data_IF_842198611516
#
_entry.id   IF_842198611516
#
_cell.length_a   1.000
_cell.length_b   1.000
_cell.length_c   1.000
_cell.angle_alpha   90.00
_cell.angle_beta   90.00
_cell.angle_gamma   90.00
#
_symmetry.space_group_name_H-M   'P 1'
#
loop_
_entity.id
_entity.type
_entity.pdbx_description
1 polymer ?
#
# COMPACT_ATOMS: atom_id res chain seq x y z
N UNK A 1 13.04 93.44 -14.26
CA UNK A 1 13.45 92.85 -15.73
C UNK A 1 13.37 91.34 -14.59
N UNK A 2 12.61 90.23 -14.97
CA UNK A 2 12.50 89.06 -14.39
C UNK A 2 13.16 88.05 -15.90
N UNK A 3 13.63 87.40 -15.08
CA UNK A 3 13.72 86.04 -15.99
C UNK A 3 13.12 84.83 -16.13
N UNK A 4 12.47 84.77 -16.96
CA UNK A 4 11.40 83.23 -17.01
C UNK A 4 12.02 82.04 -16.93
N UNK A 5 11.96 81.29 -16.70
CA UNK A 5 12.83 79.68 -16.26
C UNK A 5 11.68 78.89 -17.19
N UNK A 6 12.34 78.39 -17.99
CA UNK A 6 11.37 77.10 -19.27
C UNK A 6 11.51 76.13 -18.57
N UNK A 7 10.75 75.27 -17.83
CA UNK A 7 10.86 74.00 -17.42
C UNK A 7 11.44 72.98 -18.95
N UNK A 8 12.50 72.16 -18.76
CA UNK A 8 12.82 71.43 -19.65
C UNK A 8 11.69 69.91 -19.58
N UNK A 9 11.20 69.56 -20.62
CA UNK A 9 10.44 68.05 -20.62
C UNK A 9 11.41 66.94 -19.97
N UNK A 10 11.28 66.46 -18.66
CA UNK A 10 11.64 65.45 -18.92
C UNK A 10 11.31 63.98 -19.25
N UNK A 11 12.03 63.67 -20.47
CA UNK A 11 11.37 62.87 -21.32
C UNK A 11 11.79 61.24 -20.49
N UNK A 12 10.96 60.46 -19.96
CA UNK A 12 11.06 59.81 -19.11
C UNK A 12 10.99 58.58 -20.36
N UNK A 13 11.39 58.02 -20.65
CA UNK A 13 11.38 56.71 -21.61
C UNK A 13 10.55 55.61 -21.46
N UNK A 14 9.71 55.24 -21.11
CA UNK A 14 9.07 54.56 -21.21
C UNK A 14 9.25 53.35 -21.31
N UNK A 15 9.54 52.73 -20.33
CA UNK A 15 10.04 50.89 -20.30
C UNK A 15 9.43 49.97 -20.88
N UNK A 16 9.14 49.68 -22.17
CA UNK A 16 8.33 48.82 -23.07
C UNK A 16 7.86 47.63 -21.66
N UNK A 17 7.19 46.73 -21.92
CA UNK A 17 7.09 45.70 -20.62
C UNK A 17 7.52 44.62 -22.24
N UNK A 18 8.47 43.79 -21.28
CA UNK A 18 9.25 42.50 -21.56
C UNK A 18 7.58 41.34 -22.01
N UNK A 19 7.47 41.01 -22.90
CA UNK A 19 6.71 40.13 -23.54
C UNK A 19 7.14 38.81 -23.32
N UNK A 20 6.76 38.19 -22.43
CA UNK A 20 7.33 36.60 -22.34
C UNK A 20 7.49 35.76 -23.73
N UNK A 21 8.65 35.33 -23.76
CA UNK A 21 9.33 34.53 -25.13
C UNK A 21 8.67 33.25 -24.90
N UNK A 22 7.97 32.92 -26.38
CA UNK A 22 7.78 31.57 -26.27
C UNK A 22 8.59 30.20 -26.01
N UNK A 23 9.69 30.58 -26.28
CA UNK A 23 10.79 29.28 -25.67
C UNK A 23 10.71 29.07 -24.23
N UNK A 24 10.28 30.40 -23.63
CA UNK A 24 10.56 30.68 -21.85
C UNK A 24 8.90 29.85 -21.52
N UNK A 25 8.38 29.61 -21.93
CA UNK A 25 7.12 28.77 -21.78
C UNK A 25 6.96 27.08 -22.28
N UNK A 26 7.63 26.90 -23.34
CA UNK A 26 8.73 25.51 -23.39
C UNK A 26 8.96 25.23 -22.42
N UNK A 27 10.29 25.31 -22.11
CA UNK A 27 11.50 25.13 -20.92
C UNK A 27 10.37 24.64 -19.24
N UNK A 28 9.45 26.04 -19.14
CA UNK A 28 8.81 25.97 -18.27
C UNK A 28 7.93 24.58 -18.22
N UNK A 29 7.23 23.89 -18.88
CA UNK A 29 6.26 22.78 -19.28
C UNK A 29 7.15 21.65 -19.44
N UNK A 30 8.16 22.03 -19.92
CA UNK A 30 9.21 20.55 -20.30
C UNK A 30 9.56 20.15 -18.53
N UNK A 31 10.05 21.53 -17.94
CA UNK A 31 10.90 21.32 -16.58
C UNK A 31 9.29 20.27 -15.90
N UNK A 32 8.20 21.28 -15.84
CA UNK A 32 6.99 20.86 -14.89
C UNK A 32 6.93 19.12 -15.31
N UNK A 33 6.93 18.82 -16.80
CA UNK A 33 6.48 17.47 -17.34
C UNK A 33 7.68 16.95 -16.13
N UNK A 34 8.97 16.71 -16.82
CA UNK A 34 9.69 16.15 -16.17
C UNK A 34 9.63 15.58 -14.39
N UNK A 35 9.61 16.82 -13.46
CA UNK A 35 9.27 16.55 -12.17
C UNK A 35 8.13 16.25 -12.07
N UNK A 36 6.98 16.17 -12.77
CA UNK A 36 5.83 15.47 -12.30
C UNK A 36 6.05 13.96 -12.69
N UNK A 37 6.74 13.50 -13.31
CA UNK A 37 7.10 11.91 -13.99
C UNK A 37 7.85 11.20 -12.47
N UNK A 38 8.28 12.04 -11.59
CA UNK A 38 9.12 11.45 -10.53
C UNK A 38 8.47 11.50 -9.64
N UNK A 39 8.07 12.45 -9.42
CA UNK A 39 7.25 12.60 -8.38
C UNK A 39 5.81 11.98 -7.73
N UNK A 40 5.12 11.75 -9.29
CA UNK A 40 4.25 10.45 -9.31
C UNK A 40 4.88 8.88 -9.05
N UNK A 41 6.16 8.74 -9.25
CA UNK A 41 6.79 7.18 -9.05
C UNK A 41 6.87 7.25 -7.78
N UNK A 42 7.65 8.52 -7.00
CA UNK A 42 7.72 8.43 -5.24
C UNK A 42 6.89 8.18 -4.45
N UNK A 43 5.05 8.86 -4.76
CA UNK A 43 4.08 8.91 -4.70
C UNK A 43 3.75 7.75 -4.64
N UNK A 44 3.82 6.70 -5.59
CA UNK A 44 2.66 5.38 -5.32
C UNK A 44 3.67 4.38 -4.54
N UNK A 45 4.80 4.32 -4.50
CA UNK A 45 5.77 3.89 -3.24
C UNK A 45 5.08 4.30 -1.49
N UNK A 46 5.28 5.48 -2.01
CA UNK A 46 4.82 5.59 -0.25
C UNK A 46 3.48 5.37 -0.10
N UNK A 47 2.27 5.28 -0.53
CA UNK A 47 1.48 4.55 -0.61
C UNK A 47 0.99 3.05 -0.32
N UNK A 48 1.99 2.39 -1.20
CA UNK A 48 2.13 1.01 -0.80
C UNK A 48 2.60 0.87 0.56
N UNK A 49 3.65 1.41 1.10
CA UNK A 49 4.30 1.63 2.43
C UNK A 49 3.03 1.59 3.42
N UNK A 50 2.52 2.50 3.18
CA UNK A 50 1.36 3.25 4.29
C UNK A 50 0.21 2.28 4.18
N UNK A 51 -0.35 1.38 3.22
CA UNK A 51 -1.00 0.23 2.89
C UNK A 51 -0.58 -1.18 3.50
N UNK A 52 0.40 -1.12 3.51
CA UNK A 52 1.46 -2.34 4.17
C UNK A 52 1.59 -2.41 6.31
N UNK A 53 1.21 -1.04 6.24
CA UNK A 53 1.88 -0.79 7.74
C UNK A 53 0.38 -0.84 8.20
N UNK A 54 -0.81 -0.38 7.95
CA UNK A 54 -2.32 -0.41 7.95
C UNK A 54 -2.17 -1.96 8.25
N UNK A 55 -2.06 -2.71 7.42
CA UNK A 55 -2.35 -4.33 7.26
C UNK A 55 -2.02 -4.88 8.13
N UNK A 56 -0.88 -4.34 8.79
CA UNK A 56 0.02 -4.80 10.62
C UNK A 56 -0.58 -5.21 11.16
N UNK A 57 -1.48 -4.03 11.69
CA UNK A 57 -2.48 -3.73 12.75
C UNK A 57 -4.08 -4.74 12.31
N UNK A 58 -4.26 -5.04 11.30
CA UNK A 58 -5.05 -6.06 11.19
C UNK A 58 -5.02 -7.41 10.93
N UNK A 59 -3.66 -7.49 11.25
CA UNK A 59 -3.25 -8.95 11.04
C UNK A 59 -2.70 -9.16 12.20
N UNK A 60 -2.34 -8.21 12.78
CA UNK A 60 -2.44 -8.84 14.29
C UNK A 60 -3.32 -9.27 15.34
N UNK A 61 -4.33 -8.59 14.88
CA UNK A 61 -5.90 -8.46 15.11
C UNK A 61 -6.68 -9.81 15.12
N UNK A 62 -6.38 -10.10 13.67
CA UNK A 62 -7.07 -11.14 13.17
C UNK A 62 -6.23 -12.93 13.41
N UNK A 63 -4.86 -12.17 13.69
CA UNK A 63 -4.05 -13.86 14.75
C UNK A 63 -4.40 -13.78 15.92
N UNK A 64 -4.97 -12.56 16.82
CA UNK A 64 -5.39 -13.04 17.93
C UNK A 64 -6.82 -13.67 18.14
N UNK A 65 -7.78 -13.21 17.04
CA UNK A 65 -8.79 -13.55 17.37
C UNK A 65 -8.84 -15.38 16.78
N UNK A 66 -8.39 -15.67 15.98
CA UNK A 66 -8.10 -16.80 15.61
C UNK A 66 -7.69 -17.58 17.34
N UNK A 67 -6.65 -17.39 17.31
CA UNK A 67 -5.95 -18.09 18.57
C UNK A 67 -7.18 -17.61 20.25
N UNK A 68 -7.70 -16.71 20.23
CA UNK A 68 -8.58 -17.06 21.01
C UNK A 68 -9.97 -17.84 21.01
N UNK A 69 -10.62 -18.12 19.77
CA UNK A 69 -11.22 -19.05 19.45
C UNK A 69 -10.92 -20.36 19.54
N UNK A 70 -9.65 -20.53 18.75
CA UNK A 70 -8.62 -21.84 19.29
C UNK A 70 -8.96 -22.10 20.46
N UNK A 71 -8.42 -20.98 21.66
CA UNK A 71 -8.45 -21.71 22.93
C UNK A 71 -9.80 -21.99 23.17
N UNK A 72 -11.41 -20.93 23.03
CA UNK A 72 -12.33 -21.27 23.56
C UNK A 72 -12.94 -22.87 23.19
N UNK A 73 -12.58 -22.90 22.30
CA UNK A 73 -13.49 -23.81 21.61
C UNK A 73 -14.59 -23.69 20.82
N UNK A 74 -14.39 -22.44 20.47
CA UNK A 74 -16.00 -22.33 19.46
C UNK A 74 -14.82 -21.43 18.20
N UNK A 75 -15.46 -22.01 17.06
CA UNK A 75 -16.57 -22.43 16.25
C UNK A 75 -15.89 -24.19 15.53
N UNK A 76 -16.44 -24.79 14.73
CA UNK A 76 -15.93 -26.49 14.32
C UNK A 76 -14.51 -26.24 13.62
N UNK A 77 -13.75 -26.77 15.38
CA UNK A 77 -11.77 -26.89 14.85
C UNK A 77 -11.76 -28.11 13.89
N UNK A 78 -10.42 -27.82 13.48
CA UNK A 78 -9.84 -29.43 12.46
C UNK A 78 -9.04 -29.73 13.54
N UNK A 79 -8.95 -31.03 13.61
CA UNK A 79 -7.89 -32.19 14.32
C UNK A 79 -6.54 -31.29 15.10
N UNK A 80 -5.76 -29.89 14.37
CA UNK A 80 -4.56 -29.66 15.09
C UNK A 80 -5.60 -28.40 15.74
N UNK A 81 -7.05 -28.56 16.19
CA UNK A 81 -7.30 -27.36 17.27
C UNK A 81 -7.51 -25.87 16.78
N UNK A 82 -7.34 -25.64 15.69
CA UNK A 82 -7.84 -24.24 15.00
C UNK A 82 -8.90 -24.11 14.73
N UNK A 83 -9.55 -23.28 13.86
CA UNK A 83 -10.96 -22.98 13.43
C UNK A 83 -10.54 -23.69 11.77
N UNK A 84 -11.65 -24.19 11.34
CA UNK A 84 -11.40 -24.58 9.69
C UNK A 84 -12.08 -23.38 8.71
N UNK A 85 -12.39 -22.15 9.03
CA UNK A 85 -12.39 -20.93 8.86
C UNK A 85 -12.24 -19.84 9.40
N UNK A 86 -12.51 -18.73 8.52
CA UNK A 86 -12.54 -17.56 8.96
C UNK A 86 -13.80 -16.91 8.98
N UNK A 87 -14.80 -16.24 9.40
CA UNK A 87 -15.44 -16.28 9.11
C UNK A 87 -16.19 -14.36 9.53
N UNK A 88 -16.82 -13.79 8.88
CA UNK A 88 -17.29 -12.44 9.17
C UNK A 88 -17.63 -12.61 10.35
N UNK A 89 -18.76 -13.33 10.77
CA UNK A 89 -19.49 -12.88 12.33
C UNK A 89 -18.32 -12.78 13.15
N UNK A 90 -17.26 -13.37 12.87
CA UNK A 90 -16.25 -12.94 14.14
C UNK A 90 -15.88 -11.59 14.28
N UNK A 91 -15.84 -10.76 13.60
CA UNK A 91 -16.06 -9.46 13.65
C UNK A 91 -17.27 -8.08 14.15
N UNK A 92 -17.14 -7.27 14.45
CA UNK A 92 -18.08 -6.41 15.07
C UNK A 92 -19.12 -5.72 13.84
N UNK A 93 -18.70 -5.91 12.77
CA UNK A 93 -19.34 -5.84 11.68
C UNK A 93 -19.89 -6.58 10.97
N UNK A 94 -19.87 -8.24 10.86
CA UNK A 94 -20.24 -9.75 10.08
C UNK A 94 -19.75 -9.33 9.08
N UNK A 95 -18.18 -9.03 8.75
CA UNK A 95 -17.52 -9.07 7.66
C UNK A 95 -16.16 -9.02 8.07
N UNK A 96 -15.08 -9.54 7.03
CA UNK A 96 -13.89 -9.53 7.56
C UNK A 96 -13.11 -8.54 7.20
N UNK A 97 -12.43 -8.01 8.05
CA UNK A 97 -11.86 -6.59 8.10
C UNK A 97 -11.64 -6.33 6.23
N UNK A 98 -11.40 -5.07 5.79
CA UNK A 98 -10.96 -4.58 4.29
C UNK A 98 -9.38 -4.75 3.89
N UNK A 99 -9.29 -5.12 2.74
CA UNK A 99 -7.98 -5.25 2.56
C UNK A 99 -7.41 -3.74 2.02
N UNK A 100 -5.86 -3.44 2.40
CA UNK A 100 -6.27 -1.78 1.99
C UNK A 100 -5.38 -1.21 0.54
N UNK A 101 -5.45 -2.57 -0.33
CA UNK A 101 -5.16 -1.94 -1.66
C UNK A 101 -6.51 -2.44 -2.36
N UNK A 102 -7.61 -3.06 -2.63
CA UNK A 102 -8.74 -3.33 -2.55
C UNK A 102 -9.99 -2.64 -2.08
N UNK A 103 -9.97 -1.40 -0.85
CA UNK A 103 -10.64 -1.11 -0.34
C UNK A 103 -11.96 -2.05 0.07
N UNK A 104 -12.12 -3.65 -0.13
CA UNK A 104 -13.22 -4.27 0.11
C UNK A 104 -12.80 -5.58 1.16
N UNK A 105 -13.44 -6.45 1.50
CA UNK A 105 -13.49 -7.43 2.95
C UNK A 105 -12.26 -8.29 2.11
N UNK A 106 -11.15 -8.76 2.93
CA UNK A 106 -10.62 -9.80 2.46
C UNK A 106 -11.10 -10.88 1.77
N UNK A 107 -10.25 -11.61 0.76
CA UNK A 107 -10.71 -12.90 0.36
C UNK A 107 -9.94 -13.61 0.91
N UNK A 108 -10.12 -14.70 1.79
CA UNK A 108 -9.34 -15.50 3.11
C UNK A 108 -9.37 -17.25 2.23
N UNK A 109 -7.97 -17.10 1.46
CA UNK A 109 -8.12 -18.54 0.94
C UNK A 109 -7.63 -19.57 2.18
N UNK A 110 -8.62 -20.65 2.54
CA UNK A 110 -7.96 -21.20 3.55
C UNK A 110 -7.28 -22.63 2.88
N UNK A 111 -6.42 -23.16 3.33
CA UNK A 111 -5.76 -24.36 2.98
C UNK A 111 -5.28 -25.27 4.13
N UNK A 112 -4.81 -26.26 4.24
CA UNK A 112 -4.58 -27.07 4.68
C UNK A 112 -3.04 -27.69 4.51
N UNK A 113 -1.93 -26.80 4.73
CA UNK A 113 -0.78 -26.84 4.26
C UNK A 113 -0.01 -27.40 5.62
N UNK A 114 1.74 -28.10 5.31
CA UNK A 114 2.15 -28.41 6.45
C UNK A 114 2.25 -27.97 7.13
N UNK A 115 2.23 -27.96 8.68
CA UNK A 115 1.91 -27.36 9.51
C UNK A 115 3.79 -26.62 10.19
N UNK A 116 4.56 -26.88 9.22
CA UNK A 116 5.93 -26.20 8.97
C UNK A 116 5.84 -24.70 8.14
N UNK A 117 4.47 -24.67 7.27
CA UNK A 117 4.40 -23.56 6.52
C UNK A 117 3.70 -22.37 7.12
N UNK A 118 4.39 -21.68 7.46
CA UNK A 118 4.03 -20.43 7.88
C UNK A 118 3.34 -18.87 6.90
N UNK A 119 4.00 -18.96 5.90
CA UNK A 119 3.44 -17.89 4.64
C UNK A 119 2.97 -18.64 3.63
N UNK A 120 2.47 -18.17 2.54
CA UNK A 120 1.53 -18.91 1.73
C UNK A 120 2.97 -18.78 0.67
N UNK A 121 2.61 -19.60 -0.42
CA UNK A 121 3.53 -19.62 -1.24
C UNK A 121 4.13 -18.63 -2.81
N UNK A 122 2.62 -18.18 -2.97
CA UNK A 122 1.77 -16.54 -4.00
C UNK A 122 1.92 -15.76 -2.24
N UNK A 123 2.74 -14.61 -2.77
CA UNK A 123 2.78 -13.06 -1.76
C UNK A 123 1.97 -12.38 -1.85
N UNK A 124 1.43 -12.23 -3.82
CA UNK A 124 1.32 -11.13 -4.38
C UNK A 124 0.08 -11.23 -4.85
N UNK A 125 -0.81 -10.26 -5.29
CA UNK A 125 -2.06 -10.50 -6.25
C UNK A 125 -2.19 -9.50 -6.73
N UNK A 126 -3.02 -9.44 -7.90
CA UNK A 126 -3.90 -8.55 -8.17
C UNK A 126 -4.67 -7.62 -7.71
N UNK A 127 -4.62 -6.15 -7.50
CA UNK A 127 -5.34 -5.52 -6.78
C UNK A 127 -6.94 -5.10 -7.75
N UNK A 128 -6.68 -5.68 -9.01
CA UNK A 128 -7.38 -5.01 -9.76
C UNK A 128 -8.80 -6.20 -10.18
N UNK A 129 -8.07 -7.44 -9.32
CA UNK A 129 -9.25 -8.25 -9.45
C UNK A 129 -10.00 -8.29 -8.16
N UNK A 130 -11.43 -8.59 -7.98
CA UNK A 130 -12.08 -8.32 -6.64
C UNK A 130 -11.92 -9.63 -5.88
N UNK A 131 -12.08 -10.63 -7.15
CA UNK A 131 -12.27 -11.94 -6.52
C UNK A 131 -10.77 -12.75 -6.37
N UNK A 132 -9.92 -11.68 -5.93
CA UNK A 132 -8.61 -12.64 -5.81
C UNK A 132 -8.38 -12.56 -4.42
N UNK A 133 -7.82 -13.68 -3.96
CA UNK A 133 -7.31 -13.90 -2.76
C UNK A 133 -6.72 -13.38 -2.22
N UNK A 134 -6.75 -12.26 -1.53
CA UNK A 134 -5.88 -11.66 -0.50
C UNK A 134 -5.00 -11.69 0.47
N UNK A 135 -5.58 -12.91 1.30
CA UNK A 135 -5.31 -13.16 2.99
C UNK A 135 -5.71 -14.53 2.49
N UNK A 136 -4.31 -15.31 3.52
CA UNK A 136 -4.08 -16.85 3.05
C UNK A 136 -4.56 -17.10 5.16
N UNK A 137 -4.82 -18.26 5.15
CA UNK A 137 -5.20 -18.57 6.55
C UNK A 137 -4.94 -20.40 6.22
N UNK A 138 -3.97 -21.31 7.57
CA UNK A 138 -3.54 -22.22 7.65
C UNK A 138 -4.02 -23.14 8.72
N UNK A 139 -4.90 -23.83 8.25
CA UNK A 139 -5.81 -24.64 9.50
C UNK A 139 -5.09 -25.41 10.25
N UNK A 140 -4.09 -26.12 9.85
CA UNK A 140 -2.88 -27.07 10.38
C UNK A 140 -2.33 -26.44 11.32
N UNK A 141 -1.99 -24.86 11.46
CA UNK A 141 -1.18 -24.74 12.37
C UNK A 141 -1.63 -22.47 13.05
N UNK A 142 -2.88 -22.66 12.34
CA UNK A 142 -3.35 -20.98 12.73
C UNK A 142 -2.93 -20.11 11.96
N UNK A 143 -1.68 -20.74 11.08
CA UNK A 143 -1.11 -19.32 10.51
C UNK A 143 -1.83 -18.72 9.51
N UNK A 144 -1.78 -17.29 9.59
CA UNK A 144 -2.45 -16.18 9.01
C UNK A 144 -1.58 -14.98 8.37
N UNK A 145 -1.53 -14.69 6.75
CA UNK A 145 -1.10 -13.94 6.35
C UNK A 145 -1.68 -13.29 5.35
N UNK A 146 -1.18 -11.89 4.96
CA UNK A 146 -2.65 -11.59 3.78
C UNK A 146 -1.38 -11.19 2.84
N UNK A 147 -1.69 -11.11 1.89
CA UNK A 147 -0.70 -10.60 0.51
C UNK A 147 -0.70 -9.27 0.13
N UNK A 148 0.18 -9.03 -0.50
CA UNK A 148 -0.09 -7.54 -1.08
C UNK A 148 0.01 -7.23 -2.51
N UNK A 149 0.05 -6.00 -2.64
CA UNK A 149 -0.56 -5.35 -4.50
C UNK A 149 1.25 -5.96 -4.80
N UNK A 150 1.02 -6.30 -5.83
CA UNK A 150 2.61 -6.26 -6.68
C UNK A 150 2.94 -5.22 -7.48
N UNK A 151 4.36 -4.52 -6.57
CA UNK A 151 4.79 -3.18 -6.83
C UNK A 151 5.78 -3.83 -8.19
N UNK A 152 5.96 -4.89 -8.87
CA UNK A 152 6.81 -5.10 -9.50
C UNK A 152 8.30 -5.20 -9.64
N UNK A 153 8.79 -4.97 -8.48
CA UNK A 153 9.77 -5.30 -7.87
C UNK A 153 9.85 -6.25 -6.54
N UNK A 154 10.91 -7.24 -7.03
CA UNK A 154 10.76 -8.44 -6.10
C UNK A 154 11.50 -7.64 -4.51
N UNK A 155 11.99 -6.23 -4.38
CA UNK A 155 12.69 -6.29 -2.72
C UNK A 155 11.51 -5.30 -2.30
N UNK A 156 10.80 -4.92 -3.15
CA UNK A 156 9.62 -3.80 -2.34
C UNK A 156 8.23 -4.76 -2.17
N UNK A 157 8.38 -5.89 -2.88
CA UNK A 157 7.33 -6.96 -2.53
C UNK A 157 7.50 -7.47 -1.43
N UNK A 158 8.89 -8.14 -1.14
CA UNK A 158 9.39 -8.28 0.43
C UNK A 158 9.39 -7.48 1.22
N UNK A 159 9.55 -6.55 1.27
CA UNK A 159 9.65 -5.05 2.34
C UNK A 159 8.31 -5.04 2.80
N UNK A 160 7.25 -4.55 1.51
CA UNK A 160 6.15 -4.49 1.76
C UNK A 160 5.38 -5.50 2.22
N UNK A 161 5.75 -7.02 1.92
CA UNK A 161 4.87 -8.32 2.75
C UNK A 161 5.22 -8.56 4.15
N UNK A 162 6.72 -8.37 4.17
CA UNK A 162 7.53 -8.61 5.64
C UNK A 162 6.97 -7.38 6.59
N UNK A 163 6.67 -5.91 6.06
CA UNK A 163 5.98 -5.26 6.90
C UNK A 163 4.01 -5.55 7.37
N UNK A 164 3.73 -5.72 6.18
CA UNK A 164 1.99 -6.23 6.50
C UNK A 164 2.12 -7.49 7.00
N UNK A 165 2.75 -8.43 7.43
CA UNK A 165 2.87 -9.65 8.15
C UNK A 165 3.80 -10.04 9.14
N UNK A 166 4.29 -8.63 9.26
CA UNK A 166 5.04 -8.78 10.76
C UNK A 166 6.54 -9.82 10.23
N UNK A 167 6.73 -9.80 8.98
CA UNK A 167 7.37 -11.11 8.76
C UNK A 167 8.84 -10.63 8.63
N UNK A 168 9.72 -11.58 8.33
CA UNK A 168 11.48 -11.48 8.28
C UNK A 168 11.65 -12.28 6.84
N UNK A 169 10.39 -12.36 6.03
CA UNK A 169 11.02 -13.42 4.32
C UNK A 169 12.55 -12.86 4.04
N UNK A 170 13.31 -13.37 3.41
CA UNK A 170 14.48 -12.96 2.45
C UNK A 170 14.07 -13.35 0.81
N UNK A 171 13.01 -14.03 0.89
CA UNK A 171 12.73 -14.17 -0.24
C UNK A 171 11.57 -14.53 -0.69
N UNK A 172 10.45 -14.67 -1.75
CA UNK A 172 9.24 -14.86 -2.10
C UNK A 172 8.53 -16.16 -2.24
N UNK A 173 9.76 -17.20 -2.02
CA UNK A 173 9.52 -18.75 -2.36
C UNK A 173 9.71 -18.89 -0.74
N UNK A 174 10.28 -18.22 -0.09
CA UNK A 174 10.30 -18.86 1.54
C UNK A 174 8.92 -18.66 2.53
N UNK A 175 8.83 -19.95 2.90
CA UNK A 175 7.26 -19.90 3.34
C UNK A 175 7.18 -20.82 4.62
N UNK A 176 8.41 -21.30 5.50
CA UNK A 176 8.68 -21.26 6.30
C UNK A 176 9.91 -20.35 7.15
N UNK A 177 9.78 -20.34 8.76
CA UNK A 177 11.41 -19.86 9.06
C UNK A 177 12.55 -20.31 9.30
N UNK A 178 13.01 -19.47 9.36
CA UNK A 178 14.72 -20.16 9.06
C UNK A 178 14.98 -20.65 10.53
#
# INVERSE_FOLDING_TARGET
>A
MSPTVSPAPISGRARLPRAFTLIEIIIVVLILGLLAAIVLAQVGNLIGTGRAEALAGTVTHVRELINYRAGAGEPPLDASGFPTTIDGSWFTRNQIPEHTWTQLPMVVQVVASPANQIYPAIKTFDPGDPAAENAWYNVNNGAFAVRIGDFGDVNENIDAFNQANLARITSLAQITFD
#
